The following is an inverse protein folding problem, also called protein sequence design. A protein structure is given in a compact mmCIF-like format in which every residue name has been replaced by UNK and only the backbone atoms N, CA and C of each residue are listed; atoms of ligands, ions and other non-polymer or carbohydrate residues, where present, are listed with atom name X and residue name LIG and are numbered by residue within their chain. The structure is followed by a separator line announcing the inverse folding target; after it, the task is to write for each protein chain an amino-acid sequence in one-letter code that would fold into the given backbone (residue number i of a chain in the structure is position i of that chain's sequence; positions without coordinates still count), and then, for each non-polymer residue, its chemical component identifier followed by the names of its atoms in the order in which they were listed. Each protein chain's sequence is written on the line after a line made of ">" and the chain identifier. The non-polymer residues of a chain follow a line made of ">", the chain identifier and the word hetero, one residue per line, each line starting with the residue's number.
data_IF_295974815390
#
_entry.id   IF_295974815390
#
_cell.length_a   1.000
_cell.length_b   1.000
_cell.length_c   1.000
_cell.angle_alpha   90.00
_cell.angle_beta   90.00
_cell.angle_gamma   90.00
#
_symmetry.space_group_name_H-M   'P 1'
#
loop_
_entity.id
_entity.type
_entity.pdbx_description
1 polymer ?
#
# COMPACT_ATOMS: atom_id res chain seq x y z
N UNK A 1 12.36 6.55 -13.04
CA UNK A 1 11.55 5.06 -12.63
C UNK A 1 9.89 5.35 -13.75
N UNK A 2 9.98 4.21 -14.09
CA UNK A 2 7.90 4.36 -14.86
C UNK A 2 7.47 4.22 -13.66
N UNK A 3 6.18 5.00 -13.82
CA UNK A 3 4.76 5.53 -13.12
C UNK A 3 4.03 4.11 -13.11
N UNK A 4 3.95 3.50 -11.61
CA UNK A 4 3.04 2.25 -11.61
C UNK A 4 1.64 2.83 -11.01
N UNK A 5 0.92 2.17 -11.51
CA UNK A 5 -0.39 2.10 -11.91
C UNK A 5 -1.40 2.22 -10.68
N UNK A 6 -2.01 2.23 -10.54
CA UNK A 6 -3.34 2.49 -9.44
C UNK A 6 -2.95 1.74 -8.10
N UNK A 7 -2.05 0.60 -8.01
CA UNK A 7 -1.95 -0.60 -6.87
C UNK A 7 -0.85 -0.34 -6.94
N UNK A 8 0.23 0.55 -7.38
CA UNK A 8 1.57 0.57 -7.06
C UNK A 8 2.12 -0.95 -7.61
N UNK A 9 1.77 -1.38 -7.99
CA UNK A 9 2.64 -2.67 -8.25
C UNK A 9 2.03 -3.58 -9.49
N UNK A 10 1.71 -2.57 -10.41
CA UNK A 10 0.90 -3.50 -11.49
C UNK A 10 2.30 -3.70 -12.54
N UNK A 11 2.91 -2.92 -12.39
CA UNK A 11 4.23 -3.64 -13.44
C UNK A 11 4.68 -5.11 -12.55
N UNK A 12 5.22 -4.91 -11.81
CA UNK A 12 5.54 -5.87 -11.23
C UNK A 12 4.65 -7.30 -11.52
N UNK A 13 3.32 -7.20 -11.34
CA UNK A 13 2.22 -8.03 -11.44
C UNK A 13 2.59 -8.62 -12.65
N UNK A 14 2.68 -7.86 -13.66
CA UNK A 14 2.55 -8.07 -14.88
C UNK A 14 4.26 -8.89 -15.48
N UNK A 15 4.88 -8.76 -14.88
CA UNK A 15 6.23 -9.19 -15.20
C UNK A 15 6.57 -10.56 -14.90
N UNK A 16 5.48 -10.78 -13.74
CA UNK A 16 5.55 -12.19 -13.38
C UNK A 16 4.40 -13.01 -13.40
N UNK A 17 3.43 -12.25 -14.56
CA UNK A 17 2.35 -13.04 -15.06
C UNK A 17 1.05 -12.99 -13.86
N UNK A 18 1.08 -12.33 -13.22
CA UNK A 18 0.00 -11.59 -12.64
C UNK A 18 -0.87 -11.14 -13.33
N UNK A 19 -2.13 -11.57 -13.90
CA UNK A 19 -2.78 -10.70 -14.41
C UNK A 19 -4.33 -9.86 -13.55
N UNK A 20 -4.23 -10.84 -12.08
CA UNK A 20 -5.59 -10.16 -11.55
C UNK A 20 -5.19 -10.26 -10.28
N UNK A 21 -6.14 -9.50 -8.97
CA UNK A 21 -6.14 -9.59 -7.92
C UNK A 21 -6.38 -11.10 -7.37
N UNK A 22 -5.88 -12.11 -6.02
CA UNK A 22 -6.24 -12.95 -5.52
C UNK A 22 -7.48 -12.99 -4.89
N UNK A 23 -8.47 -13.46 -4.38
CA UNK A 23 -9.80 -13.11 -3.90
C UNK A 23 -9.67 -12.55 -2.34
N UNK A 24 -8.54 -12.51 -1.63
CA UNK A 24 -8.63 -12.29 -0.48
C UNK A 24 -6.98 -12.39 -0.39
N UNK A 25 -6.35 -11.21 -0.86
CA UNK A 25 -4.69 -10.64 -0.68
C UNK A 25 -4.65 -10.13 0.88
N UNK A 26 -4.48 -10.53 1.79
CA UNK A 26 -4.41 -9.59 3.15
C UNK A 26 -3.10 -8.47 2.94
N UNK A 27 -3.52 -7.70 3.60
CA UNK A 27 -2.65 -6.47 3.36
C UNK A 27 -2.69 -6.16 4.55
N UNK A 28 -1.14 -5.87 5.34
CA UNK A 28 -1.23 -5.35 6.65
C UNK A 28 0.72 -4.53 6.49
N UNK A 29 0.57 -3.65 7.57
CA UNK A 29 1.73 -2.62 7.74
C UNK A 29 1.85 -1.89 8.32
N UNK A 30 2.64 -0.82 8.61
CA UNK A 30 2.86 0.46 9.99
C UNK A 30 1.45 1.24 9.90
N UNK A 31 0.89 1.09 8.88
CA UNK A 31 -0.36 2.21 9.30
C UNK A 31 -1.14 1.52 9.39
N UNK A 32 -2.17 0.57 9.59
CA UNK A 32 -3.18 0.06 9.63
C UNK A 32 -2.90 -1.10 10.90
N UNK A 33 -4.30 -0.44 11.80
CA UNK A 33 -4.50 -1.45 12.91
C UNK A 33 -4.93 -2.94 12.46
N UNK A 34 -4.34 -4.21 12.05
CA UNK A 34 -5.03 -5.23 11.44
C UNK A 34 -4.96 -5.44 10.05
N UNK A 35 -4.86 -6.67 9.72
CA UNK A 35 -4.79 -6.84 8.29
C UNK A 35 -6.35 -6.61 7.37
N UNK A 36 -6.33 -5.94 6.04
CA UNK A 36 -7.23 -5.90 5.50
C UNK A 36 -7.16 -6.72 4.75
N UNK A 37 -8.58 -7.26 4.83
CA UNK A 37 -9.02 -8.48 3.96
C UNK A 37 -9.74 -8.70 2.27
N UNK A 38 -9.60 -9.33 1.58
CA UNK A 38 -10.54 -9.14 0.73
C UNK A 38 -9.97 -8.17 -0.46
N UNK A 39 -10.25 -8.15 -2.50
CA UNK A 39 -9.54 -7.66 -3.47
C UNK A 39 -10.23 -6.16 -3.01
N UNK A 40 -11.24 -6.08 -3.23
CA UNK A 40 -12.12 -5.00 -3.12
C UNK A 40 -11.72 -4.00 -2.46
N UNK A 41 -11.21 -4.36 -0.60
CA UNK A 41 -10.92 -4.03 0.45
C UNK A 41 -9.75 -3.08 0.45
N UNK A 42 -8.48 -4.21 -0.11
CA UNK A 42 -7.28 -4.09 -0.68
C UNK A 42 -7.02 -3.01 -1.41
N UNK A 43 -7.86 -2.77 -2.83
CA UNK A 43 -7.63 -2.13 -3.52
C UNK A 43 -8.31 -0.36 -3.27
N UNK A 44 -9.70 -0.61 -2.44
CA UNK A 44 -10.22 0.86 -1.90
C UNK A 44 -8.72 1.25 -0.85
N UNK A 45 -8.08 0.79 0.06
CA UNK A 45 -7.40 1.26 0.86
C UNK A 45 -6.02 1.68 0.23
N UNK A 46 -5.30 0.68 -0.74
CA UNK A 46 -4.11 1.24 -1.38
C UNK A 46 -4.71 2.64 -2.65
N UNK A 47 -5.69 2.38 -3.10
CA UNK A 47 -5.92 3.38 -3.79
C UNK A 47 -6.78 4.75 -3.18
N UNK A 48 -7.20 4.59 -2.28
CA UNK A 48 -7.40 6.06 -1.20
C UNK A 48 -6.17 6.42 -0.36
N UNK A 49 -5.04 5.41 -0.33
CA UNK A 49 -3.59 5.93 0.48
C UNK A 49 -3.26 7.12 -0.74
N UNK A 50 -3.15 5.81 -1.96
CA UNK A 50 -2.37 6.97 -3.36
C UNK A 50 -2.73 8.33 -3.76
N UNK A 51 -4.26 8.48 -3.27
CA UNK A 51 -5.03 9.59 -3.83
C UNK A 51 -4.68 10.78 -3.13
N UNK A 52 -3.71 10.66 -1.99
CA UNK A 52 -3.42 11.60 -0.94
C UNK A 52 -1.96 12.22 -0.90
N UNK A 53 -1.23 11.33 -1.92
CA UNK A 53 -0.20 11.72 -2.34
C UNK A 53 -0.17 13.13 -3.05
N UNK A 54 0.83 14.01 -3.07
CA UNK A 54 1.29 15.13 -3.54
C UNK A 54 1.86 14.92 -4.93
N UNK A 55 2.91 13.83 -4.40
CA UNK A 55 4.07 13.47 -4.74
C UNK A 55 4.51 12.17 -4.63
N UNK A 56 4.99 11.55 -5.74
CA UNK A 56 5.60 10.28 -5.32
C UNK A 56 7.04 9.80 -6.18
N UNK A 57 7.69 9.62 -5.97
CA UNK A 57 9.13 9.13 -6.17
C UNK A 57 9.81 7.76 -6.05
N UNK A 58 9.81 7.02 -7.16
CA UNK A 58 10.23 5.78 -6.70
C UNK A 58 11.96 5.85 -6.67
N UNK A 59 12.52 5.24 -5.41
CA UNK A 59 13.63 5.13 -4.98
C UNK A 59 14.17 3.76 -5.98
N UNK A 60 13.05 2.82 -5.68
CA UNK A 60 13.42 1.36 -6.01
C UNK A 60 12.14 0.97 -6.54
N UNK A 61 12.43 -0.20 -7.58
CA UNK A 61 11.31 -1.17 -7.61
C UNK A 61 12.14 -2.29 -8.54
N UNK A 62 11.61 -3.35 -8.05
CA UNK A 62 12.08 -4.57 -8.62
C UNK A 62 12.16 -6.30 -7.86
N UNK A 63 12.11 -7.44 -8.16
CA UNK A 63 12.20 -8.82 -8.00
C UNK A 63 13.03 -8.50 -6.46
N UNK A 64 12.52 -9.54 -5.27
CA UNK A 64 13.31 -10.07 -4.30
C UNK A 64 13.38 -11.43 -3.85
N UNK A 65 14.39 -12.22 -4.52
CA UNK A 65 14.04 -13.52 -4.09
C UNK A 65 13.38 -14.05 -5.56
N UNK A 66 12.92 -15.26 -5.26
CA UNK A 66 12.42 -16.05 -6.33
C UNK A 66 10.86 -15.38 -6.66
N UNK A 67 9.95 -15.06 -5.46
CA UNK A 67 8.79 -15.05 -5.34
C UNK A 67 8.14 -13.93 -4.76
N UNK A 68 9.31 -12.83 -4.46
CA UNK A 68 8.85 -11.61 -4.10
C UNK A 68 9.23 -10.45 -4.81
N UNK A 69 8.35 -8.75 -5.00
CA UNK A 69 8.68 -7.83 -5.74
C UNK A 69 8.78 -6.79 -3.99
N UNK A 70 9.65 -5.64 -4.20
CA UNK A 70 9.88 -4.59 -3.14
C UNK A 70 9.90 -3.33 -4.40
N UNK A 71 9.14 -2.46 -3.57
CA UNK A 71 9.08 -1.10 -3.75
C UNK A 71 9.22 -0.03 -3.16
N UNK A 72 10.20 0.65 -3.05
CA UNK A 72 10.63 1.32 -2.12
C UNK A 72 10.67 3.01 -2.56
N UNK A 73 9.81 4.15 -2.11
CA UNK A 73 9.06 5.10 -2.58
C UNK A 73 9.45 6.59 -1.14
N UNK A 74 9.35 7.66 -1.66
CA UNK A 74 9.28 8.52 -1.41
C UNK A 74 7.96 9.57 -1.90
N UNK A 75 7.18 9.67 -0.87
CA UNK A 75 5.72 11.16 -1.67
C UNK A 75 5.83 12.02 -0.35
N UNK A 76 4.79 13.06 -0.90
CA UNK A 76 4.34 14.17 0.44
C UNK A 76 2.93 13.59 0.64
N UNK A 77 2.33 14.64 1.63
CA UNK A 77 1.13 14.28 2.02
C UNK A 77 1.08 15.76 2.57
N UNK A 78 0.35 16.62 2.09
CA UNK A 78 -0.07 17.57 2.48
C UNK A 78 1.10 18.21 3.00
N UNK A 79 2.16 18.57 2.28
CA UNK A 79 3.77 18.67 2.48
C UNK A 79 4.50 18.02 3.59
N UNK A 80 4.13 16.74 3.87
CA UNK A 80 4.72 15.78 4.81
C UNK A 80 5.45 15.31 4.31
N UNK A 81 6.94 15.15 4.33
CA UNK A 81 7.41 13.84 3.46
C UNK A 81 7.05 12.68 4.28
N UNK A 82 7.01 11.09 3.41
CA UNK A 82 6.29 10.17 4.03
C UNK A 82 7.68 9.61 3.00
N UNK A 83 7.96 8.10 3.60
CA UNK A 83 8.82 6.79 3.16
C UNK A 83 7.76 5.62 3.09
N UNK A 84 7.61 4.78 2.01
CA UNK A 84 7.21 3.51 2.03
C UNK A 84 7.72 2.84 1.75
N UNK A 85 7.76 1.47 1.76
CA UNK A 85 8.71 0.34 1.20
C UNK A 85 7.26 -0.71 1.18
N UNK A 86 6.99 -1.27 0.28
CA UNK A 86 5.96 -2.26 -0.22
C UNK A 86 6.49 -3.72 -0.46
N UNK A 87 6.29 -4.75 0.39
CA UNK A 87 6.76 -5.78 0.13
C UNK A 87 5.48 -6.88 0.03
N UNK A 88 5.68 -7.54 -1.43
CA UNK A 88 4.93 -8.10 -1.93
C UNK A 88 4.93 -9.62 -2.31
N UNK A 89 4.42 -10.35 -1.95
CA UNK A 89 4.61 -12.64 -1.85
C UNK A 89 4.05 -12.62 -3.19
N UNK A 90 4.12 -13.51 -4.24
CA UNK A 90 3.46 -14.03 -5.15
C UNK A 90 3.31 -15.67 -4.64
N UNK A 91 2.43 -16.12 -5.02
CA UNK A 91 2.21 -17.82 -5.11
C UNK A 91 2.65 -18.28 -6.19
N UNK A 92 2.62 -20.13 -5.79
CA UNK A 92 3.10 -20.78 -7.45
C UNK A 92 2.31 -20.03 -8.32
N UNK A 93 1.28 -19.66 -8.43
CA UNK A 93 0.54 -19.35 -9.80
C UNK A 93 1.21 -18.02 -10.20
N UNK A 94 1.63 -17.33 -9.45
CA UNK A 94 2.20 -15.67 -9.49
C UNK A 94 1.05 -14.97 -9.20
N UNK A 95 0.47 -14.95 -8.58
CA UNK A 95 -0.78 -14.46 -8.09
C UNK A 95 0.16 -13.51 -6.63
N UNK A 96 -0.69 -12.16 -6.40
CA UNK A 96 -0.45 -12.13 -4.86
C UNK A 96 -0.96 -12.65 -3.94
N UNK A 97 -0.24 -13.02 -2.85
CA UNK A 97 -0.83 -13.78 -1.55
C UNK A 97 -0.68 -13.25 -0.23
N UNK A 98 0.14 -11.98 -0.04
CA UNK A 98 0.77 -11.19 0.69
C UNK A 98 1.23 -9.79 0.63
N UNK A 99 0.61 -8.82 0.94
CA UNK A 99 1.01 -7.31 0.75
C UNK A 99 1.30 -6.84 2.46
N UNK A 100 2.48 -6.53 2.70
CA UNK A 100 2.85 -5.69 3.82
C UNK A 100 3.45 -4.45 3.43
N UNK A 101 2.93 -3.08 3.96
CA UNK A 101 3.25 -1.47 3.55
C UNK A 101 3.76 -1.37 4.34
N UNK A 102 4.86 -0.86 5.16
CA UNK A 102 5.69 0.12 5.54
C UNK A 102 5.76 1.14 6.06
N UNK A 103 5.72 2.14 6.61
CA UNK A 103 5.95 3.82 6.25
C UNK A 103 6.60 4.37 7.20
N UNK A 104 7.55 5.59 6.91
CA UNK A 104 8.26 5.91 7.70
C UNK A 104 8.50 7.54 7.35
N UNK A 105 8.89 8.76 8.06
CA UNK A 105 8.60 8.53 9.48
C UNK A 105 7.92 7.91 10.65
N UNK A 106 7.54 8.17 11.54
CA UNK A 106 6.57 8.03 12.75
C UNK A 106 5.64 9.12 12.49
N UNK A 107 6.43 10.65 13.03
CA UNK A 107 4.89 11.56 12.34
C UNK A 107 4.34 11.70 11.51
N UNK A 108 5.07 11.48 10.25
CA UNK A 108 4.40 11.59 9.18
C UNK A 108 3.39 10.18 8.95
N UNK A 109 3.81 9.28 9.35
CA UNK A 109 2.77 7.96 9.10
C UNK A 109 1.40 8.51 9.98
N UNK A 110 1.70 9.01 11.31
CA UNK A 110 1.02 9.30 12.32
C UNK A 110 -0.58 10.06 11.70
N UNK A 111 0.27 11.27 11.18
CA UNK A 111 -0.78 12.12 10.24
C UNK A 111 -1.20 11.58 9.38
N UNK A 112 -0.95 10.91 8.48
CA UNK A 112 -1.62 10.13 7.20
C UNK A 112 -2.35 9.10 7.80
N UNK A 113 -2.13 8.68 8.99
CA UNK A 113 -2.95 7.81 9.45
C UNK A 113 -4.73 8.63 10.07
N UNK A 114 -4.15 9.41 10.25
CA UNK A 114 -5.57 10.86 10.53
C UNK A 114 -6.26 10.60 9.53
N UNK A 115 -5.31 11.08 8.51
CA UNK A 115 -6.24 11.68 7.17
C UNK A 115 -6.98 10.30 6.16
N UNK A 116 -6.84 9.53 6.27
CA UNK A 116 -6.87 8.15 6.01
C UNK A 116 -8.21 7.88 6.57
N UNK A 117 -8.50 7.87 8.38
CA UNK A 117 -9.46 7.52 8.83
C UNK A 117 -10.48 8.86 8.52
N UNK A 118 -10.26 9.73 8.08
CA UNK A 118 -11.09 10.82 7.66
C UNK A 118 -11.49 10.83 6.41
N UNK A 119 -11.10 10.44 5.92
CA UNK A 119 -11.30 9.59 4.18
C UNK A 119 -12.03 8.63 4.35
N UNK A 120 -12.05 7.73 4.80
CA UNK A 120 -12.80 6.52 4.93
C UNK A 120 -14.00 6.37 5.95
N UNK A 121 -14.26 7.69 6.64
CA UNK A 121 -15.11 8.05 7.98
C UNK A 121 -17.03 7.70 7.14
N UNK A 122 -17.50 7.08 8.11
CA UNK A 122 -18.85 6.32 7.56
C UNK A 122 -18.45 5.07 6.58
N UNK A 123 -17.48 4.03 6.11
CA UNK A 123 -16.62 3.08 5.67
C UNK A 123 -16.54 2.09 6.59
N UNK A 124 -16.51 0.61 6.09
CA UNK A 124 -16.13 -0.37 7.22
C UNK A 124 -14.00 -0.07 6.84
N UNK A 125 -13.76 0.58 6.34
CA UNK A 125 -12.02 0.84 6.25
C UNK A 125 -11.77 1.84 7.18
N UNK A 126 -12.37 2.16 7.85
CA UNK A 126 -12.25 3.20 9.17
C UNK A 126 -11.44 2.69 10.31
N UNK A 127 -12.10 1.62 10.39
CA UNK A 127 -11.62 1.21 11.32
C UNK A 127 -10.04 0.51 11.61
N UNK A 128 -9.48 0.30 10.59
CA UNK A 128 -7.90 0.10 9.98
C UNK A 128 -7.00 1.16 10.95
N UNK A 129 -7.51 2.78 10.57
CA UNK A 129 -6.71 3.57 11.09
C UNK A 129 -6.59 3.78 12.22
N UNK A 130 -5.93 4.85 12.79
CA UNK A 130 -5.66 5.18 14.18
C UNK A 130 -7.11 6.66 14.47
N UNK A 131 -8.03 5.76 15.76
CA UNK A 131 -8.72 6.97 15.91
C UNK A 131 -8.39 8.07 16.95
N UNK A 132 -9.44 9.05 16.87
CA UNK A 132 -9.08 10.37 17.51
C UNK A 132 -7.62 11.13 17.37
N UNK A 133 -7.36 11.74 18.09
CA UNK A 133 -6.02 12.91 18.00
C UNK A 133 -4.99 11.60 18.33
N UNK A 134 -3.88 12.04 17.79
CA UNK A 134 -2.53 11.31 17.84
C UNK A 134 -1.76 12.49 18.88
#
# INVERSE_FOLDING_TARGET
>A
MREIDLLGFHSAATRRGWTSWPATPPLEGSLLDGAVQGADAVRAVIGGARQLYDRQDFNFAGPWGDNSFIEDYTAEVRGAPIGAVHLITFNADGKAQHIIVNYRPLSSLMFFSRLLREKFAGTPYAEHYLAGEV
#
